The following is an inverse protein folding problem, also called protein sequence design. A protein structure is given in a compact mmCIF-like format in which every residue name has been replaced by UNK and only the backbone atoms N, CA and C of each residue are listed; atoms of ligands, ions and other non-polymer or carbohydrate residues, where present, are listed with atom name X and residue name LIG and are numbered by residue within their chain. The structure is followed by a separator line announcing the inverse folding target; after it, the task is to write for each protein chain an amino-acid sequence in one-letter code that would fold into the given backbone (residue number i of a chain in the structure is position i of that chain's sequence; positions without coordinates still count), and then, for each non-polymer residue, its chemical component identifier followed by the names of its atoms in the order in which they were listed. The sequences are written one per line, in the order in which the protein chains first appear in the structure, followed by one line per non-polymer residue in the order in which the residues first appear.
data_IF_631640428556
#
_entry.id   IF_631640428556
#
_cell.length_a   1.000
_cell.length_b   1.000
_cell.length_c   1.000
_cell.angle_alpha   90.00
_cell.angle_beta   90.00
_cell.angle_gamma   90.00
#
_symmetry.space_group_name_H-M   'P 1'
#
loop_
_entity.id
_entity.type
_entity.pdbx_description
1 polymer ?
#
# COMPACT_ATOMS: atom_id res chain seq x y z
N UNK A 1 -7.23 22.35 26.34
CA UNK A 1 -8.46 22.92 25.70
C UNK A 1 -8.36 23.27 24.14
N UNK A 2 -8.85 21.88 23.61
CA UNK A 2 -8.84 21.91 22.26
C UNK A 2 -9.78 22.94 21.45
N UNK A 3 -9.60 23.79 20.63
CA UNK A 3 -9.69 25.08 19.85
C UNK A 3 -11.23 24.24 19.19
N UNK A 4 -12.34 24.97 19.32
CA UNK A 4 -13.34 25.06 18.34
C UNK A 4 -12.91 24.69 16.65
N UNK A 5 -12.60 24.97 15.97
CA UNK A 5 -11.68 24.66 14.76
C UNK A 5 -11.42 22.93 14.77
N UNK A 6 -10.34 22.45 16.29
CA UNK A 6 -10.31 21.44 16.28
C UNK A 6 -11.46 20.35 16.17
N UNK A 7 -12.32 20.70 16.69
CA UNK A 7 -13.55 19.72 17.62
C UNK A 7 -14.17 19.63 15.88
N UNK A 8 -14.28 20.76 15.42
CA UNK A 8 -15.01 20.89 13.50
C UNK A 8 -14.28 19.52 12.24
N UNK A 9 -12.73 20.01 12.99
CA UNK A 9 -11.82 18.41 12.16
C UNK A 9 -12.13 17.76 12.46
N UNK A 10 -12.65 17.10 13.67
CA UNK A 10 -12.52 15.85 14.26
C UNK A 10 -13.85 15.27 13.84
N UNK A 11 -14.85 15.86 13.41
CA UNK A 11 -16.39 15.47 13.02
C UNK A 11 -15.94 15.56 11.86
N UNK A 12 -15.74 16.32 10.43
CA UNK A 12 -15.66 16.00 9.27
C UNK A 12 -14.90 14.96 9.11
N UNK A 13 -13.76 14.44 9.67
CA UNK A 13 -13.55 13.19 9.19
C UNK A 13 -13.96 12.04 9.93
N UNK A 14 -15.14 11.83 11.25
CA UNK A 14 -15.75 11.04 11.22
C UNK A 14 -17.00 10.87 10.66
N UNK A 15 -17.26 12.04 9.11
CA UNK A 15 -17.84 11.90 8.45
C UNK A 15 -18.56 10.68 7.38
N UNK A 16 -17.11 10.67 6.54
CA UNK A 16 -17.16 9.81 5.81
C UNK A 16 -17.50 8.16 6.31
N UNK A 17 -16.86 7.34 7.59
CA UNK A 17 -17.17 6.63 8.43
C UNK A 17 -18.24 6.72 8.79
N UNK A 18 -18.80 7.45 9.50
CA UNK A 18 -20.57 7.27 9.92
C UNK A 18 -21.50 7.01 8.57
N UNK A 19 -20.97 7.86 7.58
CA UNK A 19 -22.00 7.46 6.12
C UNK A 19 -21.75 6.27 5.76
N UNK A 20 -20.67 5.73 5.48
CA UNK A 20 -20.11 4.23 5.15
C UNK A 20 -21.03 3.61 6.12
N UNK A 21 -21.04 3.34 8.08
CA UNK A 21 -21.64 2.42 8.72
C UNK A 21 -23.06 2.80 8.03
N UNK A 22 -23.96 3.76 8.01
CA UNK A 22 -25.09 4.21 7.89
C UNK A 22 -25.58 2.85 6.11
N UNK A 23 -24.93 3.52 5.09
CA UNK A 23 -24.86 2.58 3.88
C UNK A 23 -24.75 1.29 4.02
N UNK A 24 -23.86 0.75 5.07
CA UNK A 24 -23.85 -1.04 5.11
C UNK A 24 -24.83 -1.38 5.69
N UNK A 25 -25.54 -0.48 6.66
CA UNK A 25 -26.69 -1.19 7.60
C UNK A 25 -27.88 -0.80 6.24
N UNK A 26 -28.13 0.25 5.22
CA UNK A 26 -29.25 0.15 4.37
C UNK A 26 -28.81 -1.09 3.87
N UNK A 27 -26.81 -1.74 3.60
CA UNK A 27 -26.83 -2.20 2.37
C UNK A 27 -27.32 -4.03 2.89
N UNK A 28 -26.98 -3.81 4.37
CA UNK A 28 -27.22 -5.34 4.56
C UNK A 28 -28.56 -6.02 4.62
N UNK A 29 -29.84 -4.91 4.32
CA UNK A 29 -31.65 -4.71 5.11
C UNK A 29 -31.79 -4.70 3.02
N UNK A 30 -30.69 -4.55 2.67
CA UNK A 30 -31.44 -4.80 0.79
C UNK A 30 -32.18 -3.16 0.68
N UNK A 31 -32.85 -2.52 1.79
CA UNK A 31 -34.04 -1.94 1.32
C UNK A 31 -33.73 -0.53 1.83
N UNK A 32 -34.03 0.88 0.96
CA UNK A 32 -33.85 1.57 0.90
C UNK A 32 -34.93 2.65 1.64
N UNK A 33 -35.53 2.70 3.04
CA UNK A 33 -36.31 2.68 3.97
C UNK A 33 -36.09 3.97 4.95
N UNK A 34 -37.15 4.48 5.64
CA UNK A 34 -36.93 5.94 6.11
C UNK A 34 -36.28 5.06 7.05
N UNK A 35 -37.04 3.87 8.00
CA UNK A 35 -36.97 3.23 8.96
C UNK A 35 -35.65 2.93 9.16
N UNK A 36 -35.00 2.34 7.93
CA UNK A 36 -33.72 1.52 7.91
C UNK A 36 -32.91 2.62 7.36
N UNK A 37 -32.88 4.18 7.26
CA UNK A 37 -32.29 5.25 7.33
C UNK A 37 -32.19 5.43 8.97
N UNK A 38 -33.28 5.69 9.53
CA UNK A 38 -33.21 5.77 10.70
C UNK A 38 -32.47 5.55 12.02
N UNK A 39 -32.83 3.96 11.66
CA UNK A 39 -32.22 2.60 12.64
C UNK A 39 -30.66 2.48 12.46
N UNK A 40 -30.21 2.63 10.82
CA UNK A 40 -28.70 3.02 10.40
C UNK A 40 -27.87 3.93 10.78
N UNK A 41 -28.67 5.30 10.96
CA UNK A 41 -27.87 6.44 11.98
C UNK A 41 -27.38 6.30 13.35
N UNK A 42 -28.90 5.63 13.89
CA UNK A 42 -28.88 5.35 15.54
C UNK A 42 -28.09 4.11 15.91
N UNK A 43 -27.53 3.45 14.99
CA UNK A 43 -26.56 2.27 15.19
C UNK A 43 -25.65 2.87 14.83
N UNK A 44 -25.12 3.80 13.76
CA UNK A 44 -24.17 4.36 13.03
C UNK A 44 -23.40 5.49 14.47
N UNK A 45 -23.99 5.72 15.26
CA UNK A 45 -23.54 6.65 16.58
C UNK A 45 -23.71 6.14 17.67
N UNK A 46 -24.27 5.16 17.74
CA UNK A 46 -23.78 4.22 19.07
C UNK A 46 -22.39 3.97 18.70
N UNK A 47 -22.44 3.10 17.25
CA UNK A 47 -21.12 2.78 17.12
C UNK A 47 -19.72 3.42 17.41
N UNK A 48 -20.22 4.82 16.76
CA UNK A 48 -19.17 6.00 16.86
C UNK A 48 -18.60 6.36 18.08
N UNK A 49 -20.05 6.32 19.26
CA UNK A 49 -19.81 7.04 20.71
C UNK A 49 -18.99 5.42 21.19
N UNK A 50 -19.19 4.45 20.94
CA UNK A 50 -19.40 3.11 21.69
C UNK A 50 -17.34 2.57 21.39
N UNK A 51 -17.52 2.67 20.25
CA UNK A 51 -16.12 2.66 19.67
C UNK A 51 -14.95 3.82 19.23
N UNK A 52 -14.63 4.49 20.20
CA UNK A 52 -13.62 5.46 19.35
C UNK A 52 -12.79 5.20 18.20
N UNK A 53 -13.28 5.29 17.25
CA UNK A 53 -12.95 5.58 16.03
C UNK A 53 -12.36 6.53 15.90
N UNK A 54 -10.67 6.36 16.08
CA UNK A 54 -9.88 7.71 15.60
C UNK A 54 -9.92 8.04 14.34
N UNK A 55 -10.36 9.28 13.90
CA UNK A 55 -10.34 9.95 12.75
C UNK A 55 -9.11 9.23 12.07
N UNK A 56 -9.27 8.57 10.78
CA UNK A 56 -8.19 8.35 9.79
C UNK A 56 -7.81 9.68 9.35
N UNK A 57 -6.57 10.29 9.01
CA UNK A 57 -6.24 11.19 8.22
C UNK A 57 -6.91 11.04 7.12
N UNK A 58 -7.82 10.65 6.63
CA UNK A 58 -8.20 10.87 5.03
C UNK A 58 -7.84 11.81 4.28
N UNK A 59 -6.68 12.37 4.07
CA UNK A 59 -6.47 13.18 3.15
C UNK A 59 -6.55 12.75 1.64
N UNK A 60 -7.61 12.04 1.43
CA UNK A 60 -8.13 11.02 -0.24
C UNK A 60 -8.53 12.01 -1.17
N UNK A 61 -7.28 11.82 -1.83
CA UNK A 61 -7.78 12.55 -3.33
C UNK A 61 -8.12 10.98 -4.00
N UNK A 62 -9.22 10.97 -3.84
CA UNK A 62 -9.95 9.83 -4.89
C UNK A 62 -9.77 10.06 -6.74
N UNK A 63 -8.45 9.41 -7.10
CA UNK A 63 -8.50 9.21 -8.42
C UNK A 63 -9.45 8.23 -9.02
N UNK A 64 -10.37 8.36 -9.67
CA UNK A 64 -11.02 6.85 -10.11
C UNK A 64 -10.41 6.55 -11.51
N UNK A 65 -9.41 7.18 -11.76
CA UNK A 65 -8.59 6.87 -13.15
C UNK A 65 -7.80 5.82 -12.52
N UNK A 66 -6.99 6.32 -11.48
CA UNK A 66 -5.86 5.51 -10.88
C UNK A 66 -6.19 4.55 -9.90
N UNK A 67 -7.05 4.56 -9.15
CA UNK A 67 -7.73 3.42 -8.90
C UNK A 67 -8.10 2.25 -9.97
N UNK A 68 -8.91 3.06 -10.97
CA UNK A 68 -9.31 1.39 -12.13
C UNK A 68 -8.23 0.84 -12.39
N UNK A 69 -7.02 1.33 -12.77
CA UNK A 69 -5.72 1.31 -13.05
C UNK A 69 -5.12 -0.24 -12.00
N UNK A 70 -5.12 0.56 -10.73
CA UNK A 70 -4.69 -0.45 -9.62
C UNK A 70 -5.40 -1.36 -9.51
N UNK A 71 -7.33 -1.41 -9.27
CA UNK A 71 -7.56 -2.89 -9.41
C UNK A 71 -7.49 -3.75 -10.37
N UNK A 72 -7.64 -3.16 -12.04
CA UNK A 72 -7.21 -3.86 -13.17
C UNK A 72 -5.63 -4.82 -12.74
N UNK A 73 -4.72 -3.99 -12.00
CA UNK A 73 -3.45 -4.45 -12.12
C UNK A 73 -3.15 -5.34 -10.93
N UNK A 74 -4.14 -5.45 -9.59
CA UNK A 74 -4.32 -6.05 -8.48
C UNK A 74 -5.02 -7.25 -9.34
N UNK A 75 -6.18 -7.06 -9.74
CA UNK A 75 -6.70 -8.78 -10.26
C UNK A 75 -5.69 -9.34 -10.87
N UNK A 76 -4.79 -8.93 -11.88
CA UNK A 76 -4.12 -9.28 -12.98
C UNK A 76 -2.68 -10.28 -11.74
N UNK A 77 -2.34 -9.15 -11.28
CA UNK A 77 -0.99 -9.70 -10.10
C UNK A 77 -1.77 -11.05 -8.89
N UNK A 78 -3.39 -10.67 -8.56
CA UNK A 78 -4.06 -12.19 -8.28
C UNK A 78 -3.88 -13.53 -8.57
N UNK A 79 -4.32 -12.68 -9.89
CA UNK A 79 -4.49 -14.50 -10.84
C UNK A 79 -2.81 -14.77 -11.80
N UNK A 80 -2.47 -14.08 -11.49
CA UNK A 80 -0.89 -14.87 -12.01
C UNK A 80 -0.24 -15.41 -10.19
N UNK A 81 -0.53 -14.73 -9.39
CA UNK A 81 0.35 -15.17 -7.43
C UNK A 81 -0.69 -16.91 -7.93
N UNK A 82 -2.02 -16.92 -7.93
CA UNK A 82 -2.96 -18.01 -7.31
C UNK A 82 -2.07 -18.95 -8.66
N UNK A 83 -2.12 -18.90 -9.84
CA UNK A 83 -1.39 -19.31 -10.87
C UNK A 83 -0.22 -20.26 -10.21
N UNK A 84 0.49 -19.22 -10.15
CA UNK A 84 2.49 -19.93 -9.42
C UNK A 84 2.67 -20.61 -8.35
N UNK A 85 1.65 -20.11 -7.56
CA UNK A 85 1.21 -21.09 -6.48
C UNK A 85 0.52 -22.07 -6.61
N UNK A 86 -0.43 -22.35 -7.65
CA UNK A 86 -1.15 -23.86 -7.71
C UNK A 86 0.24 -24.77 -8.76
N UNK A 87 0.93 -24.12 -9.56
CA UNK A 87 1.97 -24.63 -10.22
C UNK A 87 3.23 -25.59 -9.52
N UNK A 88 3.43 -24.92 -8.26
CA UNK A 88 4.13 -25.02 -7.41
C UNK A 88 3.68 -26.16 -6.14
N UNK A 89 2.17 -26.17 -6.01
CA UNK A 89 1.62 -26.72 -5.29
C UNK A 89 1.37 -28.69 -6.18
N UNK A 90 1.50 -28.21 -7.17
CA UNK A 90 1.19 -29.42 -8.21
C UNK A 90 2.46 -30.28 -8.41
N UNK A 91 3.50 -29.75 -8.04
CA UNK A 91 5.41 -29.90 -8.43
C UNK A 91 5.70 -31.08 -7.42
N UNK A 92 5.70 -31.86 -8.11
CA UNK A 92 6.61 -33.25 -7.06
C UNK A 92 7.36 -32.76 -6.67
N UNK A 93 8.35 -32.12 -7.39
CA UNK A 93 9.73 -31.67 -6.86
C UNK A 93 10.23 -30.43 -6.48
N UNK A 94 9.10 -29.85 -6.10
CA UNK A 94 9.13 -28.60 -5.15
C UNK A 94 10.22 -28.71 -3.70
N UNK A 95 10.87 -28.09 -3.31
CA UNK A 95 11.87 -27.97 -2.49
C UNK A 95 11.44 -26.46 -1.96
N UNK A 96 10.94 -26.40 -0.99
CA UNK A 96 10.52 -24.99 -0.43
C UNK A 96 11.66 -23.89 0.05
N UNK A 97 11.91 -23.02 -0.39
CA UNK A 97 12.93 -21.86 0.09
C UNK A 97 12.24 -20.50 0.01
N UNK A 98 12.31 -20.01 1.20
CA UNK A 98 11.35 -19.33 1.66
C UNK A 98 12.42 -18.11 2.00
N UNK A 99 11.75 -16.47 1.95
CA UNK A 99 12.91 -15.63 2.42
C UNK A 99 11.84 -14.35 3.38
N UNK A 100 12.37 -14.14 3.94
CA UNK A 100 11.36 -12.29 5.10
C UNK A 100 12.61 -11.25 4.11
N UNK A 101 11.38 -10.45 3.57
CA UNK A 101 11.94 -9.14 2.87
C UNK A 101 10.99 -7.98 3.71
N UNK A 102 12.25 -7.35 4.53
CA UNK A 102 11.84 -6.09 4.79
C UNK A 102 11.69 -4.84 3.68
N UNK A 103 10.84 -4.51 3.82
CA UNK A 103 10.16 -3.23 2.43
C UNK A 103 9.82 -2.29 3.34
N UNK A 104 11.08 -1.32 3.01
CA UNK A 104 10.44 0.29 3.31
C UNK A 104 9.89 0.84 2.34
N UNK A 105 8.37 1.47 2.87
CA UNK A 105 7.90 2.27 1.51
C UNK A 105 7.96 3.08 1.90
N UNK A 106 8.12 4.30 0.87
CA UNK A 106 8.81 5.42 0.30
C UNK A 106 7.77 6.63 1.17
N UNK A 107 6.32 6.29 1.51
CA UNK A 107 5.32 6.95 2.15
C UNK A 107 5.23 6.61 3.80
N UNK A 108 4.55 7.68 4.54
CA UNK A 108 4.75 7.77 5.84
C UNK A 108 3.14 7.69 6.40
N UNK A 109 2.19 7.33 5.34
CA UNK A 109 0.94 7.65 5.38
C UNK A 109 0.13 6.47 6.29
N UNK A 110 0.06 6.27 7.80
CA UNK A 110 -0.61 4.31 7.90
C UNK A 110 -1.57 4.11 7.00
N UNK A 111 -2.23 4.78 5.91
CA UNK A 111 -3.07 4.41 5.05
C UNK A 111 -2.94 3.33 4.22
N UNK A 112 -1.97 4.57 3.63
CA UNK A 112 -1.05 3.72 2.61
C UNK A 112 -0.47 2.70 2.69
N UNK A 113 0.30 2.50 3.98
CA UNK A 113 0.83 1.54 4.74
C UNK A 113 -0.11 0.15 4.85
N UNK A 114 -1.15 0.17 5.21
CA UNK A 114 -1.98 -0.63 5.42
C UNK A 114 -2.43 -1.14 4.14
N UNK A 115 -3.04 -0.15 3.42
CA UNK A 115 -3.78 -0.60 1.58
C UNK A 115 -2.88 -1.62 1.04
N UNK A 116 -1.44 -1.29 0.94
CA UNK A 116 -0.07 -1.84 0.51
C UNK A 116 0.42 -2.81 0.99
N UNK A 117 0.08 -3.38 2.66
CA UNK A 117 0.05 -4.43 2.99
C UNK A 117 -1.14 -5.38 2.87
N UNK A 118 -2.60 -4.96 2.82
CA UNK A 118 -3.32 -5.36 1.90
C UNK A 118 -3.19 -5.80 1.21
N UNK A 119 -3.04 -5.28 0.35
CA UNK A 119 -3.21 -5.24 -1.07
C UNK A 119 -1.82 -6.93 -1.24
N UNK A 120 -0.70 -6.60 -0.84
CA UNK A 120 0.31 -7.29 -0.97
C UNK A 120 -0.10 -8.92 -0.38
N UNK A 121 -0.50 -8.97 0.54
CA UNK A 121 -1.20 -10.50 1.25
C UNK A 121 -2.18 -10.74 0.71
N UNK A 122 -3.22 -9.84 -0.27
CA UNK A 122 -4.14 -10.61 -1.07
C UNK A 122 -4.18 -11.63 -2.74
N UNK A 123 -2.66 -10.98 -2.85
CA UNK A 123 -1.56 -11.19 -3.86
C UNK A 123 -0.85 -12.84 -4.01
N UNK A 124 -1.69 -13.71 -4.03
CA UNK A 124 -0.63 -15.53 -3.73
C UNK A 124 0.72 -15.16 -3.44
N UNK A 125 1.70 -15.97 -3.12
CA UNK A 125 3.16 -15.74 -2.95
C UNK A 125 3.76 -14.97 -1.91
N UNK A 126 3.06 -14.17 -0.76
CA UNK A 126 3.92 -13.40 -0.20
C UNK A 126 2.30 -13.28 0.99
N UNK A 127 2.95 -13.10 2.31
CA UNK A 127 2.36 -12.68 3.10
C UNK A 127 2.99 -11.79 4.45
N UNK A 128 2.15 -10.66 5.18
CA UNK A 128 2.89 -9.96 5.68
C UNK A 128 3.13 -10.48 7.33
N UNK A 129 4.25 -10.67 7.65
CA UNK A 129 4.29 -10.95 9.26
C UNK A 129 4.49 -9.95 10.26
N UNK A 130 5.40 -8.90 9.72
CA UNK A 130 5.25 -7.62 10.81
C UNK A 130 5.03 -6.25 9.94
N UNK A 131 4.83 -4.83 10.79
CA UNK A 131 4.88 -3.92 10.33
C UNK A 131 5.27 -2.52 11.33
N UNK A 132 6.56 -2.71 11.23
CA UNK A 132 7.00 -0.99 11.71
C UNK A 132 6.34 0.22 11.05
N UNK A 133 5.09 0.35 11.78
CA UNK A 133 4.61 2.09 11.49
C UNK A 133 5.39 2.98 11.36
N UNK A 134 6.47 3.03 12.67
CA UNK A 134 7.27 4.40 12.83
C UNK A 134 8.20 4.69 11.60
N UNK A 135 8.55 3.19 11.08
CA UNK A 135 9.61 3.33 9.94
C UNK A 135 8.94 3.10 8.46
N UNK A 136 7.34 3.05 9.07
CA UNK A 136 6.92 2.72 7.52
C UNK A 136 7.54 1.54 6.69
N UNK A 137 7.91 0.01 7.19
CA UNK A 137 8.39 -1.03 6.85
C UNK A 137 7.53 -2.12 6.59
N UNK A 138 7.42 -3.12 6.26
CA UNK A 138 6.53 -3.87 5.44
C UNK A 138 7.32 -5.47 5.40
N UNK A 139 7.50 -5.83 6.68
CA UNK A 139 8.12 -7.75 6.84
C UNK A 139 7.33 -8.77 6.35
N UNK A 140 7.42 -8.94 5.12
CA UNK A 140 6.96 -9.90 4.38
C UNK A 140 7.53 -11.29 4.45
N UNK A 141 6.74 -12.23 4.17
CA UNK A 141 8.01 -13.11 3.77
C UNK A 141 6.95 -13.94 2.85
N UNK A 142 8.06 -14.46 2.03
CA UNK A 142 8.10 -14.39 0.50
C UNK A 142 7.95 -16.12 0.02
N UNK A 143 7.21 -16.29 -0.90
CA UNK A 143 7.47 -17.75 -1.04
C UNK A 143 8.21 -17.97 -2.05
N UNK A 144 8.86 -19.08 -2.03
CA UNK A 144 9.80 -19.51 -3.33
C UNK A 144 10.65 -18.78 -3.78
N UNK A 145 11.35 -18.55 -2.73
CA UNK A 145 12.94 -17.36 -3.28
C UNK A 145 14.65 -18.13 -3.23
N UNK A 146 14.93 -18.75 -4.33
CA UNK A 146 16.02 -18.87 -4.15
C UNK A 146 17.54 -18.16 -4.68
N UNK A 147 17.03 -17.01 -4.83
CA UNK A 147 18.25 -16.38 -5.29
C UNK A 147 18.20 -14.46 -4.61
N UNK A 148 19.36 -13.72 -4.35
CA UNK A 148 18.99 -12.84 -3.90
C UNK A 148 18.54 -11.78 -4.98
N UNK A 149 18.36 -11.91 -6.17
CA UNK A 149 17.60 -10.80 -7.77
C UNK A 149 15.90 -11.09 -7.44
N UNK A 150 15.43 -12.21 -6.98
CA UNK A 150 14.42 -12.61 -6.79
C UNK A 150 13.80 -11.79 -5.70
N UNK A 151 14.46 -11.10 -4.45
CA UNK A 151 14.25 -10.61 -3.44
C UNK A 151 14.28 -9.11 -3.74
N UNK A 152 15.19 -8.89 -4.49
CA UNK A 152 15.00 -6.74 -5.00
C UNK A 152 14.12 -7.09 -5.81
N UNK A 153 13.84 -7.82 -6.88
CA UNK A 153 12.57 -7.93 -7.99
C UNK A 153 10.96 -7.78 -7.31
N UNK A 154 10.89 -9.06 -6.15
CA UNK A 154 9.79 -8.69 -5.13
C UNK A 154 9.62 -7.22 -4.38
N UNK A 155 10.74 -6.46 -3.70
CA UNK A 155 10.76 -5.16 -3.17
C UNK A 155 10.31 -4.19 -3.88
N UNK A 156 10.83 -4.25 -5.65
CA UNK A 156 10.59 -3.39 -6.38
C UNK A 156 8.74 -3.59 -6.85
N UNK A 157 8.32 -4.60 -6.98
CA UNK A 157 6.99 -5.24 -7.08
C UNK A 157 5.82 -4.58 -6.28
N UNK A 158 6.27 -4.49 -4.56
CA UNK A 158 5.75 -3.87 -4.13
C UNK A 158 5.48 -2.41 -3.45
N UNK A 159 6.86 -1.48 -4.01
CA UNK A 159 7.34 -0.28 -4.17
C UNK A 159 6.55 0.41 -5.64
N UNK A 160 6.26 -0.66 -6.72
CA UNK A 160 5.47 0.11 -7.38
C UNK A 160 3.99 -0.03 -7.46
N UNK A 161 3.74 -1.24 -6.15
CA UNK A 161 1.99 -1.57 -5.81
C UNK A 161 1.88 -0.30 -5.11
N UNK A 162 2.85 0.37 -4.03
CA UNK A 162 2.79 1.45 -3.12
C UNK A 162 2.68 2.52 -3.60
N UNK A 163 3.31 3.10 -5.38
CA UNK A 163 2.92 3.96 -6.23
C UNK A 163 1.20 3.92 -6.10
N UNK A 164 1.16 3.14 -7.13
CA UNK A 164 0.02 2.65 -7.58
C UNK A 164 -1.48 3.36 -6.44
N UNK A 165 -1.01 3.01 -5.05
CA UNK A 165 -1.73 3.32 -4.24
C UNK A 165 -1.82 4.61 -3.96
N UNK A 166 -0.31 5.21 -3.81
CA UNK A 166 -0.46 6.58 -3.76
C UNK A 166 -0.82 7.23 -4.47
N UNK A 167 -0.87 6.89 -6.44
CA UNK A 167 -2.08 7.94 -7.43
C UNK A 167 -3.11 8.12 -7.27
N UNK A 168 -3.44 6.49 -6.54
CA UNK A 168 -5.35 6.24 -6.63
C UNK A 168 -5.60 6.89 -5.45
N UNK A 169 -5.19 7.04 -4.47
CA UNK A 169 -5.95 7.46 -2.91
C UNK A 169 -5.17 8.18 -2.18
N UNK A 170 -3.85 8.30 -2.57
CA UNK A 170 -2.98 9.24 -1.91
C UNK A 170 -3.06 10.50 -1.74
N UNK A 171 -2.72 11.09 -0.32
CA UNK A 171 -2.70 12.53 -0.23
C UNK A 171 -1.71 13.76 -1.39
N UNK A 172 -2.20 14.47 -1.44
CA UNK A 172 -1.25 15.65 -2.11
C UNK A 172 0.72 15.17 -1.74
N UNK A 173 0.56 15.39 -0.25
CA UNK A 173 1.66 15.36 0.43
C UNK A 173 2.44 14.01 0.05
N UNK A 174 1.44 12.69 0.06
CA UNK A 174 2.21 11.59 0.09
C UNK A 174 2.61 11.63 -1.86
N UNK A 175 2.40 11.89 -2.84
CA UNK A 175 2.49 12.39 -3.75
C UNK A 175 3.74 12.90 -4.42
N UNK A 176 4.03 14.06 -3.26
CA UNK A 176 4.78 15.39 -3.37
C UNK A 176 6.28 14.16 -3.09
N UNK A 177 5.75 13.97 -2.08
CA UNK A 177 7.27 12.50 -0.93
C UNK A 177 7.56 11.80 -2.03
N UNK A 178 6.63 10.96 -2.32
CA UNK A 178 6.88 10.28 -3.69
C UNK A 178 7.69 10.34 -4.99
N UNK A 179 7.84 11.32 -5.51
CA UNK A 179 8.20 12.64 -6.20
C UNK A 179 9.85 12.44 -6.33
N UNK A 180 10.07 13.07 -4.68
CA UNK A 180 11.22 13.87 -4.42
C UNK A 180 12.35 12.38 -4.24
N UNK A 181 11.62 10.90 -3.66
CA UNK A 181 12.27 9.92 -3.39
C UNK A 181 12.89 9.81 -4.68
N UNK A 182 11.96 9.18 -5.90
CA UNK A 182 12.11 9.66 -7.15
C UNK A 182 13.48 9.96 -7.75
N UNK A 183 13.27 11.31 -7.67
CA UNK A 183 14.42 12.31 -7.69
C UNK A 183 15.53 11.67 -7.35
N UNK A 184 15.86 11.82 -5.87
CA UNK A 184 16.84 11.07 -5.30
C UNK A 184 17.29 9.66 -5.91
N UNK A 185 16.46 8.74 -5.96
CA UNK A 185 17.44 7.62 -6.62
C UNK A 185 17.94 7.76 -8.09
N UNK A 186 17.37 8.27 -8.73
CA UNK A 186 17.47 8.75 -10.05
C UNK A 186 18.93 9.89 -10.27
N UNK A 187 19.24 10.72 -9.68
CA UNK A 187 20.15 11.24 -9.11
C UNK A 187 21.79 10.33 -8.79
N UNK A 188 21.16 9.35 -7.66
CA UNK A 188 22.43 8.87 -7.51
C UNK A 188 22.64 7.45 -8.55
N UNK A 189 21.75 7.01 -9.61
CA UNK A 189 21.83 6.62 -10.30
C UNK A 189 22.98 6.90 -11.28
N UNK A 190 22.48 7.96 -11.82
CA UNK A 190 23.49 9.00 -12.42
C UNK A 190 24.48 9.05 -12.13
N UNK A 191 24.67 9.14 -10.78
CA UNK A 191 25.84 9.72 -10.29
C UNK A 191 27.42 8.28 -10.14
N UNK A 192 26.50 7.28 -9.75
CA UNK A 192 27.33 5.92 -10.29
C UNK A 192 27.51 5.75 -11.75
N UNK A 193 26.63 5.62 -12.42
CA UNK A 193 27.17 5.48 -13.80
C UNK A 193 28.38 6.40 -14.16
N UNK A 194 28.42 7.88 -13.97
CA UNK A 194 29.73 8.75 -13.72
C UNK A 194 30.68 8.30 -13.43
N UNK A 195 30.43 7.69 -12.39
CA UNK A 195 31.74 7.73 -11.01
C UNK A 195 32.56 6.06 -12.14
N UNK A 196 31.39 5.02 -12.50
CA UNK A 196 31.58 4.19 -13.19
C UNK A 196 32.52 4.28 -14.26
N UNK A 197 31.52 5.18 -14.82
CA UNK A 197 32.67 5.68 -16.41
C UNK A 197 33.92 6.27 -16.38
N UNK A 198 33.78 7.34 -15.24
CA UNK A 198 35.29 7.54 -14.79
C UNK A 198 36.35 6.56 -14.51
N UNK A 199 35.87 5.76 -13.39
CA UNK A 199 36.80 4.49 -13.14
C UNK A 199 37.31 3.81 -14.59
N UNK A 200 36.25 3.57 -15.53
CA UNK A 200 36.74 2.52 -16.59
C UNK A 200 37.61 3.60 -17.50
N UNK A 201 37.75 5.21 -17.69
CA UNK A 201 38.83 5.64 -18.56
C UNK A 201 39.99 5.75 -17.81
N UNK A 202 40.07 5.66 -16.43
CA UNK A 202 41.15 5.85 -15.84
C UNK A 202 41.92 4.29 -15.89
N UNK A 203 41.24 3.34 -15.97
CA UNK A 203 41.58 1.80 -16.51
C UNK A 203 42.34 1.93 -17.87
N UNK A 204 41.42 2.63 -18.60
CA UNK A 204 42.11 2.41 -20.31
C UNK A 204 43.45 3.66 -20.60
N UNK A 205 43.38 4.61 -19.53
CA UNK A 205 44.53 5.43 -19.98
C UNK A 205 45.74 4.86 -19.41
N UNK A 206 45.68 3.74 -18.33
CA UNK A 206 47.39 3.58 -17.46
C UNK A 206 47.97 2.26 -17.53
N UNK A 207 47.68 2.21 -19.48
CA UNK A 207 48.36 0.97 -19.76
C UNK A 207 48.70 1.31 -21.70
N UNK A 208 49.50 2.86 -21.41
CA UNK A 208 50.20 3.07 -22.28
C UNK A 208 51.50 4.21 -21.88
#
# INVERSE_FOLDING_TARGET
MSTPKQRLATFANQVPLFLGLVLLWMLLWGSFSWLNLLTGMLLAAIVSVGFYLPAVELGLRLNLWYTLIFLVRLGFDIVRGSLQVAVLALSPRYTPSNAIVAVHLRTRSDFILTLTGVSTSIVPGAIVVDVDRVRSTLYLHVLNVHRPDQVERFRNGVLDEERRIVMALGSPEDVERLRRVRGEDRSEQDQRARDQHAHEKRKRGGTA
#
